data_IF_090902269716
#
_entry.id   IF_090902269716
#
_cell.length_a   1.000
_cell.length_b   1.000
_cell.length_c   1.000
_cell.angle_alpha   90.00
_cell.angle_beta   90.00
_cell.angle_gamma   90.00
#
_symmetry.space_group_name_H-M   'P 1'
#
loop_
_entity.id
_entity.type
_entity.pdbx_description
1 polymer ?
#
# COMPACT_ATOMS: atom_id res chain seq x y z
N UNK A 1 -27.59 7.70 21.65
CA UNK A 1 -26.76 6.59 21.36
C UNK A 1 -25.07 7.01 20.61
N UNK A 2 -24.00 7.13 20.90
CA UNK A 2 -22.96 7.83 19.53
C UNK A 2 -22.48 6.42 19.35
N UNK A 3 -22.00 5.93 18.04
CA UNK A 3 -21.40 5.16 17.61
C UNK A 3 -19.94 4.97 18.18
N UNK A 4 -19.28 3.90 18.29
CA UNK A 4 -17.55 3.65 19.16
C UNK A 4 -16.96 4.83 17.56
N UNK A 5 -16.25 5.47 18.25
CA UNK A 5 -14.93 5.98 17.28
C UNK A 5 -13.83 4.77 16.58
N UNK A 6 -14.35 4.62 15.40
CA UNK A 6 -13.13 3.93 14.86
C UNK A 6 -11.51 4.38 15.21
N UNK A 7 -10.70 3.39 15.92
CA UNK A 7 -9.25 3.48 16.31
C UNK A 7 -8.80 4.60 14.66
N UNK A 8 -7.94 5.33 14.98
CA UNK A 8 -7.33 5.81 14.08
C UNK A 8 -6.16 4.68 13.06
N UNK A 9 -6.36 4.38 11.72
CA UNK A 9 -5.75 3.06 11.40
C UNK A 9 -3.96 3.59 11.57
N UNK A 10 -3.20 2.83 11.31
CA UNK A 10 -1.84 2.61 11.68
C UNK A 10 -1.30 3.50 10.77
N UNK A 11 -0.16 4.47 10.99
CA UNK A 11 1.05 4.34 9.74
C UNK A 11 1.28 3.77 8.92
N UNK A 12 1.45 3.45 7.55
CA UNK A 12 2.17 3.00 7.36
C UNK A 12 3.09 3.37 6.70
N UNK A 13 4.08 2.22 6.25
CA UNK A 13 5.51 2.84 5.99
C UNK A 13 5.27 1.81 4.41
N UNK A 14 5.76 2.02 3.59
CA UNK A 14 5.82 1.54 2.39
C UNK A 14 7.22 1.95 1.43
N UNK A 15 7.82 0.87 0.66
CA UNK A 15 8.90 0.86 -0.15
C UNK A 15 9.36 0.03 -1.31
N UNK A 16 9.73 0.30 -2.22
CA UNK A 16 9.87 -0.75 -3.35
C UNK A 16 9.46 -0.61 -4.44
N UNK A 17 8.77 0.30 -4.68
CA UNK A 17 7.26 0.71 -6.37
C UNK A 17 8.47 0.51 -6.89
N UNK A 18 7.58 -0.76 -7.74
CA UNK A 18 7.57 -0.30 -9.73
C UNK A 18 5.94 -0.76 -10.13
N UNK A 19 6.67 0.07 -10.99
CA UNK A 19 5.71 0.70 -11.90
C UNK A 19 5.26 -0.55 -12.93
N UNK A 20 4.58 -1.53 -13.61
CA UNK A 20 5.05 -2.04 -14.70
C UNK A 20 3.30 -1.10 -15.65
N UNK A 21 3.52 -1.09 -16.81
CA UNK A 21 2.81 0.05 -17.72
C UNK A 21 2.04 -1.60 -18.41
N UNK A 22 0.59 -1.64 -18.63
CA UNK A 22 0.12 -2.83 -19.04
C UNK A 22 -0.62 -1.99 -19.99
N UNK A 23 -0.97 -1.13 -20.57
CA UNK A 23 -1.31 -0.02 -21.63
C UNK A 23 -1.39 1.07 -21.20
N UNK A 24 -1.07 1.82 -22.68
CA UNK A 24 -1.73 3.34 -21.93
C UNK A 24 -2.54 3.91 -21.07
N UNK A 25 -3.33 3.13 -20.83
CA UNK A 25 -4.33 3.57 -20.14
C UNK A 25 -4.39 2.95 -18.41
N UNK A 26 -3.74 1.66 -18.60
CA UNK A 26 -3.58 0.88 -17.26
C UNK A 26 -2.05 0.47 -16.77
N UNK A 27 -1.76 0.54 -15.32
CA UNK A 27 -0.66 0.62 -14.80
C UNK A 27 -1.36 -0.37 -13.85
N UNK A 28 0.02 -1.34 -13.37
CA UNK A 28 0.29 -2.34 -12.18
C UNK A 28 1.47 -1.61 -11.81
N UNK A 29 0.98 -1.62 -10.01
CA UNK A 29 1.64 -0.83 -9.00
C UNK A 29 1.60 -1.87 -8.06
N UNK A 30 3.32 -2.13 -7.71
CA UNK A 30 3.43 -3.03 -6.65
C UNK A 30 4.14 -2.83 -6.22
N UNK A 31 4.31 -3.11 -4.86
CA UNK A 31 5.22 -2.41 -3.74
C UNK A 31 5.34 -3.19 -2.01
N UNK A 32 5.93 -2.93 -1.62
CA UNK A 32 6.27 -3.31 0.28
C UNK A 32 5.38 -2.64 1.00
N UNK A 33 4.84 -3.09 2.07
CA UNK A 33 4.70 -2.34 3.00
C UNK A 33 4.25 -3.13 4.62
N UNK A 34 4.59 -1.98 5.72
CA UNK A 34 3.88 -2.74 7.11
C UNK A 34 3.57 -1.65 7.73
N UNK A 35 2.48 -1.96 8.89
CA UNK A 35 2.32 -0.90 9.59
C UNK A 35 3.31 -0.43 10.71
N UNK A 36 3.24 0.70 11.21
CA UNK A 36 4.34 1.25 12.30
C UNK A 36 3.47 1.88 13.36
N UNK A 37 4.40 0.92 14.13
CA UNK A 37 3.83 0.79 15.77
C UNK A 37 4.27 1.96 16.53
N UNK A 38 3.96 2.19 17.80
CA UNK A 38 4.00 3.35 18.37
C UNK A 38 5.49 3.55 18.59
N UNK A 39 6.26 2.97 18.70
CA UNK A 39 7.72 3.18 18.81
C UNK A 39 8.49 2.95 17.63
N UNK A 40 7.77 2.93 16.09
CA UNK A 40 8.66 3.33 15.13
C UNK A 40 8.72 1.42 14.87
N UNK A 41 8.44 0.60 15.35
CA UNK A 41 8.60 -1.06 15.24
C UNK A 41 7.45 -1.27 13.82
N UNK A 42 8.28 -1.77 12.76
CA UNK A 42 7.24 -2.27 11.74
C UNK A 42 6.83 -3.57 11.96
N UNK A 43 5.59 -4.00 11.50
CA UNK A 43 4.45 -4.97 11.83
C UNK A 43 3.40 -5.28 10.89
N UNK A 44 3.20 -6.33 11.05
CA UNK A 44 1.88 -6.83 9.36
C UNK A 44 2.28 -6.68 8.37
N UNK A 45 3.60 -6.93 7.48
CA UNK A 45 4.51 -7.14 6.78
C UNK A 45 3.37 -7.71 5.09
N UNK A 46 3.49 -6.81 4.37
CA UNK A 46 2.33 -7.09 3.28
C UNK A 46 3.24 -6.52 1.93
N UNK A 47 3.20 -7.77 1.12
CA UNK A 47 3.43 -7.52 -0.68
C UNK A 47 2.27 -6.99 -1.15
N UNK A 48 2.36 -6.16 -1.72
CA UNK A 48 1.22 -5.43 -2.35
C UNK A 48 0.93 -5.00 -4.10
N UNK A 49 -0.58 -5.12 -4.17
CA UNK A 49 -0.59 -5.03 -5.78
C UNK A 49 -1.67 -4.50 -6.25
N UNK A 50 -1.76 -3.57 -7.08
CA UNK A 50 -2.82 -2.29 -7.27
C UNK A 50 -2.27 -2.29 -8.64
N UNK A 51 -4.24 -2.04 -9.30
CA UNK A 51 -4.03 -1.95 -10.97
C UNK A 51 -4.75 -0.34 -10.61
N UNK A 52 -4.40 0.69 -11.67
CA UNK A 52 -4.40 1.69 -11.79
C UNK A 52 -5.20 2.11 -13.03
N UNK A 53 -6.46 2.94 -13.62
CA UNK A 53 -7.03 3.11 -15.05
C UNK A 53 -6.67 4.83 -15.27
N UNK A 54 -6.26 5.18 -16.17
CA UNK A 54 -6.36 6.35 -16.80
C UNK A 54 -7.97 6.92 -16.78
N UNK A 55 -8.20 7.85 -16.37
CA UNK A 55 -9.83 7.94 -16.75
C UNK A 55 -9.40 9.62 -17.19
N UNK A 56 -10.66 10.40 -17.41
CA UNK A 56 -10.59 11.70 -17.44
C UNK A 56 -10.24 12.44 -16.46
N UNK A 57 -10.85 12.26 -15.35
CA UNK A 57 -10.30 12.97 -13.82
C UNK A 57 -9.26 12.32 -13.90
N UNK A 58 -8.28 11.53 -13.61
CA UNK A 58 -6.82 11.24 -13.91
C UNK A 58 -6.74 9.37 -13.70
N UNK A 59 -5.79 9.00 -13.14
CA UNK A 59 -5.40 7.51 -12.60
C UNK A 59 -6.57 7.36 -10.91
N UNK A 60 -7.42 6.12 -11.23
CA UNK A 60 -7.87 5.63 -10.23
C UNK A 60 -7.80 4.02 -10.22
N UNK A 61 -7.86 4.11 -8.69
CA UNK A 61 -7.39 2.31 -8.29
C UNK A 61 -8.46 1.28 -9.25
N UNK A 62 -8.58 0.67 -9.14
CA UNK A 62 -9.69 -0.49 -9.83
C UNK A 62 -9.34 -1.34 -9.20
N UNK A 63 -8.27 -2.06 -8.65
CA UNK A 63 -8.54 -2.87 -7.51
C UNK A 63 -7.00 -2.69 -7.18
N UNK A 64 -6.98 -3.53 -5.81
CA UNK A 64 -6.12 -3.87 -4.35
C UNK A 64 -5.83 -4.58 -3.83
N UNK A 65 -5.11 -5.59 -3.18
CA UNK A 65 -4.53 -6.93 -2.83
C UNK A 65 -3.20 -6.22 -2.22
N UNK A 66 -3.32 -7.15 -0.98
CA UNK A 66 -2.35 -7.51 -0.01
C UNK A 66 -1.86 -8.96 0.42
N UNK A 67 -0.86 -9.43 0.06
CA UNK A 67 -0.64 -10.96 0.70
C UNK A 67 0.51 -10.38 1.65
N UNK A 68 0.25 -11.06 2.92
CA UNK A 68 1.02 -11.24 4.05
C UNK A 68 2.32 -11.76 3.47
N UNK A 69 3.94 -11.83 4.21
CA UNK A 69 4.84 -11.99 3.96
C UNK A 69 5.94 -12.08 5.06
N UNK A 70 7.37 -12.26 5.13
CA UNK A 70 8.24 -12.58 6.14
C UNK A 70 8.66 -10.94 6.12
N UNK A 71 9.34 -10.38 7.28
CA UNK A 71 9.76 -9.36 7.49
C UNK A 71 10.52 -8.63 6.54
N UNK A 72 10.73 -7.37 6.02
CA UNK A 72 11.58 -6.83 4.92
C UNK A 72 12.34 -5.84 5.70
N UNK A 73 13.50 -5.16 5.21
CA UNK A 73 14.65 -4.51 6.02
C UNK A 73 13.70 -2.50 5.53
N UNK A 74 13.78 -1.62 6.34
CA UNK A 74 13.68 -0.17 5.55
C UNK A 74 14.75 -0.25 5.63
N UNK A 75 15.66 0.44 3.71
CA UNK A 75 16.32 1.10 3.77
C UNK A 75 17.08 2.26 4.23
N UNK A 76 18.76 1.97 4.58
CA UNK A 76 19.28 3.08 4.93
C UNK A 76 18.86 4.37 4.42
N UNK A 77 18.94 5.46 5.36
CA UNK A 77 18.20 6.54 4.35
C UNK A 77 19.90 7.23 4.36
#
# INVERSE_FOLDING_TARGET
MSLPTDPEPPQTYAQDFAVNQLSDLIALLTYRSAHVGALGELFRYTNRSSIWQLESSGWRMVFHQGTLTDSFNQPAI
#
